data_IF_720159606121
#
_entry.id   IF_720159606121
#
_cell.length_a   1.000
_cell.length_b   1.000
_cell.length_c   1.000
_cell.angle_alpha   90.00
_cell.angle_beta   90.00
_cell.angle_gamma   90.00
#
_symmetry.space_group_name_H-M   'P 1'
#
loop_
_entity.id
_entity.type
_entity.pdbx_description
1 polymer ?
#
# COMPACT_ATOMS: atom_id res chain seq x y z
N UNK A 1 6.60 10.22 8.99
CA UNK A 1 5.01 9.98 8.90
C UNK A 1 4.66 11.21 9.24
N UNK A 2 3.59 11.63 8.60
CA UNK A 2 2.44 12.88 8.96
C UNK A 2 2.55 13.28 10.46
N UNK A 3 2.99 14.24 10.66
CA UNK A 3 2.69 14.52 12.35
C UNK A 3 1.01 15.08 12.79
N UNK A 4 0.19 15.29 11.62
CA UNK A 4 -1.06 15.67 11.70
C UNK A 4 -1.85 14.88 11.77
N UNK A 5 -1.76 13.58 11.32
CA UNK A 5 -2.62 12.31 10.98
C UNK A 5 -3.18 11.04 12.16
N UNK A 6 -3.99 11.12 13.07
CA UNK A 6 -4.00 10.23 13.30
C UNK A 6 -4.72 8.72 12.81
N UNK A 7 -3.88 7.62 13.18
CA UNK A 7 -4.15 6.03 12.73
C UNK A 7 -5.52 6.14 12.77
N UNK A 8 -6.42 5.37 11.84
CA UNK A 8 -7.53 4.74 11.83
C UNK A 8 -8.32 4.11 13.30
N UNK A 9 -9.51 3.92 14.19
CA UNK A 9 -9.33 3.65 15.10
C UNK A 9 -9.08 1.77 14.84
N UNK A 10 -9.66 0.47 14.07
CA UNK A 10 -9.09 -0.45 13.86
C UNK A 10 -8.07 -0.52 11.98
N UNK A 11 -8.04 -1.67 12.17
CA UNK A 11 -7.04 -1.97 10.92
C UNK A 11 -8.29 -2.90 10.27
N UNK A 12 -8.86 -2.67 9.20
CA UNK A 12 -9.98 -3.45 8.49
C UNK A 12 -9.46 -5.01 8.13
N UNK A 13 -10.28 -5.39 8.35
CA UNK A 13 -10.26 -7.46 7.80
C UNK A 13 -11.62 -7.23 7.42
N UNK A 14 -11.89 -8.06 5.65
CA UNK A 14 -13.24 -8.01 5.43
C UNK A 14 -13.83 -9.57 6.71
N UNK A 15 -15.26 -8.88 6.60
CA UNK A 15 -15.77 -9.64 7.98
C UNK A 15 -15.68 -9.81 9.10
N UNK A 16 -14.94 -8.41 9.71
CA UNK A 16 -14.41 -8.92 11.31
C UNK A 16 -14.57 -7.29 11.46
N UNK A 17 -15.19 -6.47 10.90
CA UNK A 17 -15.12 -5.42 11.33
C UNK A 17 -16.15 -4.58 10.61
N UNK A 18 -16.88 -3.44 11.02
CA UNK A 18 -17.51 -2.38 10.04
C UNK A 18 -17.00 -2.23 8.82
N UNK A 19 -17.48 -2.48 7.86
CA UNK A 19 -16.79 -1.91 6.62
C UNK A 19 -16.04 -0.17 6.22
N UNK A 20 -15.00 -0.40 6.26
CA UNK A 20 -14.77 1.67 6.77
C UNK A 20 -15.65 2.54 5.89
N UNK A 21 -15.99 2.37 4.67
CA UNK A 21 -16.33 3.51 3.96
C UNK A 21 -18.05 3.25 3.76
N UNK A 22 -18.74 2.12 3.40
CA UNK A 22 -19.60 1.61 3.37
C UNK A 22 -20.35 1.20 4.55
N UNK A 23 -20.33 1.30 5.82
CA UNK A 23 -20.77 0.99 7.34
C UNK A 23 -21.37 2.55 7.95
N UNK A 24 -22.07 2.69 8.48
CA UNK A 24 -22.12 3.73 9.07
C UNK A 24 -21.11 4.07 10.54
N UNK A 25 -20.80 2.50 11.10
CA UNK A 25 -19.89 2.81 11.83
C UNK A 25 -18.45 2.09 11.49
N UNK A 26 -18.00 2.83 10.12
CA UNK A 26 -16.95 2.46 9.41
C UNK A 26 -16.28 3.87 9.72
N UNK A 27 -14.99 3.86 10.09
CA UNK A 27 -14.10 5.02 10.24
C UNK A 27 -13.67 6.00 9.18
N UNK A 28 -14.12 5.57 8.33
CA UNK A 28 -13.89 6.71 6.84
C UNK A 28 -15.68 6.60 6.18
N UNK A 29 -16.39 6.07 6.75
CA UNK A 29 -17.96 6.71 6.58
C UNK A 29 -18.25 8.11 6.58
N UNK A 30 -19.06 8.10 5.01
CA UNK A 30 -18.95 9.15 4.23
C UNK A 30 -17.62 10.58 4.28
N UNK A 31 -16.35 10.32 3.87
CA UNK A 31 -15.31 10.62 4.00
C UNK A 31 -15.14 11.42 2.38
N UNK A 32 -15.22 12.79 2.33
CA UNK A 32 -14.91 13.13 1.24
C UNK A 32 -13.98 12.80 0.19
N UNK A 33 -13.99 12.75 -0.96
CA UNK A 33 -13.26 11.99 -2.47
C UNK A 33 -12.23 12.80 -2.22
N UNK A 34 -10.98 12.59 -1.91
CA UNK A 34 -9.67 13.12 -2.41
C UNK A 34 -9.17 13.36 -3.81
N UNK A 35 -8.69 14.75 -3.93
CA UNK A 35 -8.68 14.47 -5.76
C UNK A 35 -7.16 15.26 -5.52
N UNK A 36 -6.13 14.29 -6.21
CA UNK A 36 -4.77 14.37 -6.49
C UNK A 36 -4.74 15.17 -7.66
N UNK A 37 -3.73 16.36 -8.26
CA UNK A 37 -2.63 16.28 -9.46
C UNK A 37 -1.85 15.61 -9.59
N UNK A 38 -2.16 14.89 -11.16
CA UNK A 38 -1.32 13.89 -11.61
C UNK A 38 -0.04 14.47 -11.19
N UNK A 39 0.68 15.28 -11.19
CA UNK A 39 2.14 16.01 -11.08
C UNK A 39 2.95 15.66 -9.75
N UNK A 40 1.45 15.13 -8.88
CA UNK A 40 2.17 15.91 -7.48
C UNK A 40 1.77 14.39 -6.42
N UNK A 41 1.18 13.40 -7.47
CA UNK A 41 1.30 11.74 -6.76
C UNK A 41 2.08 11.43 -5.70
N UNK A 42 3.23 11.38 -6.45
CA UNK A 42 4.34 10.84 -5.77
C UNK A 42 4.89 11.54 -4.19
N UNK A 43 4.93 12.94 -4.48
CA UNK A 43 4.96 13.85 -2.77
C UNK A 43 3.62 14.07 -2.22
N UNK A 44 2.61 13.61 -2.76
CA UNK A 44 1.36 14.02 -2.23
C UNK A 44 1.10 13.91 -0.63
N UNK A 45 0.65 14.68 0.09
CA UNK A 45 0.82 13.90 1.47
C UNK A 45 -0.61 12.66 1.48
N UNK A 46 -1.84 12.21 0.31
CA UNK A 46 -2.13 10.78 0.19
C UNK A 46 -1.14 9.85 0.03
N UNK A 47 -0.08 10.08 -0.74
CA UNK A 47 0.81 8.90 -0.75
C UNK A 47 1.29 8.79 0.33
N UNK A 48 2.18 9.91 1.14
CA UNK A 48 2.92 9.79 2.19
C UNK A 48 1.93 9.13 3.32
N UNK A 49 0.65 9.27 3.65
CA UNK A 49 -0.11 8.81 3.96
C UNK A 49 -0.24 7.42 4.09
N UNK A 50 -0.63 6.34 2.70
CA UNK A 50 -0.84 5.52 1.91
C UNK A 50 0.80 4.68 2.80
N UNK A 51 1.97 4.84 2.95
CA UNK A 51 3.24 4.65 3.54
C UNK A 51 2.93 4.47 4.85
N UNK A 52 2.36 5.33 5.61
CA UNK A 52 2.68 5.46 7.15
C UNK A 52 1.61 4.59 7.30
N UNK A 53 0.46 4.44 7.14
CA UNK A 53 -0.48 3.21 6.95
C UNK A 53 -0.28 1.89 6.88
N UNK A 54 0.68 1.84 5.67
CA UNK A 54 1.39 0.55 5.04
C UNK A 54 2.35 -0.25 6.30
N UNK A 55 3.25 0.82 6.60
CA UNK A 55 4.38 0.30 7.44
C UNK A 55 3.78 0.31 8.83
N UNK A 56 2.65 0.55 9.31
CA UNK A 56 2.25 0.00 10.74
C UNK A 56 1.07 -0.88 10.80
N UNK A 57 0.98 -1.39 8.72
CA UNK A 57 0.33 -2.83 9.14
C UNK A 57 -1.27 -2.64 8.92
N UNK A 58 -1.38 -1.56 8.59
CA UNK A 58 -2.83 -0.87 8.20
C UNK A 58 -3.01 -1.00 6.72
N UNK A 59 -3.03 -2.28 6.03
CA UNK A 59 -2.99 -2.78 4.63
C UNK A 59 -4.21 -2.21 3.88
N UNK A 60 -5.63 -2.59 4.55
CA UNK A 60 -6.58 -1.98 3.45
C UNK A 60 -6.92 -0.67 3.45
N UNK A 61 -6.72 0.28 4.56
CA UNK A 61 -6.60 1.72 4.79
C UNK A 61 -5.52 1.95 3.33
N UNK A 62 -3.99 1.25 3.58
CA UNK A 62 -3.25 1.93 2.47
C UNK A 62 -3.54 1.50 0.99
N UNK A 63 -3.88 0.64 0.65
CA UNK A 63 -4.88 0.01 -0.63
C UNK A 63 -5.72 1.57 -0.72
N UNK A 64 -6.82 1.86 -0.01
CA UNK A 64 -8.01 2.63 -0.76
C UNK A 64 -7.21 4.11 -0.47
N UNK A 65 -6.02 4.58 0.44
CA UNK A 65 -5.31 5.45 -0.14
C UNK A 65 -4.93 6.03 -1.30
N UNK A 66 -4.09 4.78 -1.93
CA UNK A 66 -3.48 4.79 -3.00
C UNK A 66 -4.43 4.66 -4.43
N UNK A 67 -5.36 4.42 -4.03
CA UNK A 67 -6.65 3.70 -5.25
C UNK A 67 -7.02 5.18 -5.67
N UNK A 68 -7.26 6.12 -4.92
CA UNK A 68 -7.49 7.45 -6.11
C UNK A 68 -6.18 7.77 -7.13
N UNK A 69 -5.01 7.75 -6.56
CA UNK A 69 -3.58 8.20 -7.12
C UNK A 69 -3.43 7.25 -8.28
N UNK A 70 -3.99 6.20 -8.18
CA UNK A 70 -3.95 4.91 -9.90
C UNK A 70 -5.05 5.91 -10.15
N UNK A 71 -6.69 5.99 -9.93
CA UNK A 71 -7.11 6.93 -11.01
C UNK A 71 -6.67 8.13 -11.46
N UNK A 72 -5.94 8.65 -11.15
CA UNK A 72 -5.52 10.42 -11.66
C UNK A 72 -4.30 10.03 -12.38
N UNK A 73 -3.69 9.09 -12.01
CA UNK A 73 -2.32 8.65 -13.02
C UNK A 73 -2.78 7.95 -14.63
N UNK A 74 -4.09 8.10 -15.13
CA UNK A 74 -4.56 7.47 -16.17
C UNK A 74 -3.30 7.51 -17.40
N UNK A 75 -2.46 8.94 -17.66
CA UNK A 75 -2.04 9.72 -19.05
C UNK A 75 -0.59 9.05 -18.33
N UNK A 76 -0.32 8.75 -17.19
CA UNK A 76 1.13 7.60 -17.00
C UNK A 76 1.40 6.25 -16.65
N UNK A 77 1.81 5.46 -18.08
CA UNK A 77 1.64 4.01 -17.83
C UNK A 77 2.82 3.64 -16.44
N UNK A 78 3.70 4.35 -16.30
CA UNK A 78 4.48 3.52 -15.30
C UNK A 78 4.19 4.21 -13.97
N UNK A 79 3.41 5.53 -13.78
CA UNK A 79 2.85 5.71 -12.20
C UNK A 79 1.67 4.40 -12.50
N UNK A 80 0.95 4.41 -13.50
CA UNK A 80 -0.53 3.53 -13.24
C UNK A 80 -0.01 2.23 -12.81
N UNK A 81 1.03 1.54 -13.42
CA UNK A 81 1.95 0.29 -12.80
C UNK A 81 2.54 -0.16 -11.59
N UNK A 82 3.41 1.46 -11.21
CA UNK A 82 3.73 1.27 -9.68
C UNK A 82 3.10 1.28 -8.99
N UNK A 83 1.56 2.30 -8.73
CA UNK A 83 0.68 2.73 -8.08
C UNK A 83 -0.29 1.17 -7.67
N UNK A 84 -0.88 0.77 -9.09
CA UNK A 84 -1.04 -1.31 -9.15
C UNK A 84 -0.57 -2.00 -8.06
N UNK A 85 0.74 -1.90 -8.24
CA UNK A 85 1.34 -2.48 -7.75
C UNK A 85 1.55 -2.55 -6.38
N UNK A 86 1.46 -1.18 -5.66
CA UNK A 86 1.39 -0.88 -4.33
C UNK A 86 0.21 -1.44 -3.99
N UNK A 87 -0.89 -0.92 -4.75
CA UNK A 87 -2.09 -1.64 -4.11
C UNK A 87 -2.39 -3.07 -4.17
N UNK A 88 -1.59 -3.61 -4.69
CA UNK A 88 -1.95 -5.24 -4.83
C UNK A 88 -0.96 -5.71 -3.84
N UNK A 89 0.17 -5.01 -3.18
CA UNK A 89 1.15 -5.28 -2.13
C UNK A 89 0.22 -4.89 -1.42
N UNK A 90 -0.20 -4.09 -1.13
CA UNK A 90 -1.24 -4.20 0.02
C UNK A 90 -2.16 -4.66 0.56
N UNK A 91 -3.09 -4.91 -0.64
CA UNK A 91 -4.04 -6.41 -0.87
C UNK A 91 -3.00 -8.00 -0.37
N UNK A 92 -2.17 -8.14 -0.83
CA UNK A 92 -1.70 -9.00 -0.33
C UNK A 92 -1.17 -9.21 1.55
N UNK A 93 -0.94 -7.99 1.79
CA UNK A 93 -1.00 -7.85 3.62
C UNK A 93 -2.35 -7.71 3.83
N UNK A 94 -3.26 -7.32 3.76
CA UNK A 94 -4.60 -7.86 3.90
C UNK A 94 -4.97 -9.79 4.03
N UNK A 95 -4.39 -10.19 2.82
CA UNK A 95 -5.06 -11.76 2.61
C UNK A 95 -3.90 -12.38 3.89
N UNK A 96 -2.58 -11.91 3.99
CA UNK A 96 -2.24 -12.55 5.06
C UNK A 96 -2.82 -12.57 6.30
N UNK A 97 -3.03 -11.22 6.80
CA UNK A 97 -3.66 -11.19 7.70
C UNK A 97 -5.01 -11.76 8.02
N UNK A 98 -5.63 -12.41 6.96
CA UNK A 98 -6.73 -13.15 6.76
C UNK A 98 -6.68 -14.40 7.18
N UNK A 99 -5.36 -14.70 7.18
CA UNK A 99 -4.53 -16.20 6.75
C UNK A 99 -5.03 -17.05 5.40
N UNK A 100 -5.05 -15.86 4.63
CA UNK A 100 -5.44 -16.62 3.06
C UNK A 100 -4.16 -16.68 2.37
N UNK A 101 -3.36 -17.80 2.72
CA UNK A 101 -2.01 -17.79 1.85
C UNK A 101 -2.27 -17.91 0.35
N UNK A 102 -3.07 -18.60 -0.07
CA UNK A 102 -3.03 -18.69 -1.55
C UNK A 102 -3.78 -17.21 -2.35
N UNK A 103 -4.56 -16.26 -1.60
CA UNK A 103 -4.55 -15.06 -2.06
C UNK A 103 -3.77 -14.06 -2.30
N UNK A 104 -2.93 -14.01 -0.74
CA UNK A 104 -1.92 -13.36 -0.94
C UNK A 104 -0.82 -13.78 -1.62
N UNK A 105 -0.44 -14.49 -2.18
CA UNK A 105 0.72 -15.18 -3.10
C UNK A 105 0.49 -14.60 -4.06
N UNK A 106 -1.08 -14.65 -4.90
CA UNK A 106 -1.50 -14.40 -5.79
C UNK A 106 -1.39 -12.94 -6.51
N UNK A 107 -1.92 -12.19 -5.30
CA UNK A 107 -1.49 -10.51 -5.25
C UNK A 107 -0.43 -10.35 -5.10
N UNK A 108 0.89 -11.19 -4.60
CA UNK A 108 2.15 -10.42 -4.65
C UNK A 108 3.07 -10.86 -5.89
N UNK A 109 2.29 -11.92 -6.65
CA UNK A 109 2.89 -12.31 -7.86
C UNK A 109 2.60 -11.57 -9.00
N UNK A 110 1.05 -11.10 -8.52
CA UNK A 110 0.98 -9.72 -9.55
C UNK A 110 1.37 -8.60 -9.23
N UNK A 111 1.71 -8.36 -7.85
CA UNK A 111 2.39 -6.60 -7.53
C UNK A 111 3.63 -7.06 -8.30
N UNK A 112 4.84 -8.05 -8.31
CA UNK A 112 5.90 -8.32 -8.36
C UNK A 112 5.94 -7.96 -9.93
N UNK A 113 5.26 -8.45 -10.67
CA UNK A 113 5.27 -8.70 -11.95
C UNK A 113 4.85 -7.25 -12.43
N UNK A 114 4.34 -5.93 -11.93
CA UNK A 114 3.85 -4.88 -12.21
C UNK A 114 5.28 -4.22 -11.99
N UNK A 115 5.55 -4.46 -10.83
CA UNK A 115 6.81 -3.28 -10.48
C UNK A 115 8.27 -3.99 -11.73
N UNK A 116 7.80 -4.86 -12.05
CA UNK A 116 9.70 -5.36 -13.11
C UNK A 116 9.02 -4.54 -14.36
N UNK A 117 7.90 -3.94 -15.01
CA UNK A 117 7.73 -3.27 -15.87
C UNK A 117 7.54 -2.08 -15.37
N UNK A 118 8.01 -1.11 -14.46
CA UNK A 118 8.18 0.21 -13.93
C UNK A 118 9.57 -0.08 -14.51
N UNK A 119 9.67 1.34 -15.71
CA UNK A 119 10.70 1.31 -16.33
C UNK A 119 11.92 2.49 -15.12
N UNK A 120 12.95 2.06 -14.83
CA UNK A 120 13.96 2.61 -14.33
C UNK A 120 13.62 4.47 -15.22
N UNK A 121 13.80 5.45 -14.55
CA UNK A 121 13.70 6.76 -14.98
C UNK A 121 14.70 7.17 -14.62
N UNK A 122 15.74 8.28 -15.25
CA UNK A 122 17.07 8.34 -14.90
C UNK A 122 17.13 9.55 -13.42
N UNK A 123 15.82 9.94 -13.35
CA UNK A 123 15.44 11.03 -12.25
C UNK A 123 15.65 9.93 -10.66
N UNK A 124 15.55 8.65 -11.36
CA UNK A 124 15.36 7.95 -9.95
C UNK A 124 13.64 8.10 -9.21
N UNK A 125 12.98 8.80 -9.22
CA UNK A 125 11.32 9.14 -9.01
C UNK A 125 10.83 8.06 -8.09
N UNK A 126 10.86 6.72 -8.86
CA UNK A 126 9.94 5.85 -7.90
C UNK A 126 10.80 5.28 -6.71
N UNK A 127 12.46 5.68 -7.09
CA UNK A 127 13.13 5.15 -5.48
C UNK A 127 13.39 6.06 -4.53
N UNK A 128 13.33 6.88 -5.21
CA UNK A 128 13.27 8.51 -4.09
C UNK A 128 11.73 8.04 -3.05
N UNK A 129 10.61 8.02 -4.16
CA UNK A 129 9.62 7.81 -3.48
C UNK A 129 9.41 6.57 -2.32
N UNK A 130 10.46 5.91 -2.63
CA UNK A 130 10.00 4.74 -1.58
C UNK A 130 11.43 4.32 -0.91
N UNK A 131 11.88 4.68 -1.17
CA UNK A 131 13.88 4.59 -0.42
C UNK A 131 14.18 3.12 -0.73
N UNK A 132 13.56 2.47 -2.26
CA UNK A 132 13.82 1.49 -2.80
C UNK A 132 13.45 1.15 -4.32
N UNK A 133 14.75 1.19 -5.01
CA UNK A 133 14.26 0.59 -6.28
C UNK A 133 12.38 -0.31 -6.53
N UNK A 134 11.76 -0.16 -7.46
CA UNK A 134 10.90 -1.24 -8.07
C UNK A 134 11.37 -2.59 -8.24
N UNK A 135 12.16 -2.60 -8.74
CA UNK A 135 13.15 -4.17 -9.01
C UNK A 135 12.84 -4.65 -7.55
N UNK A 136 13.35 -4.13 -6.82
CA UNK A 136 13.85 -4.25 -5.02
C UNK A 136 12.38 -4.89 -4.11
N UNK A 137 11.34 -3.87 -4.88
CA UNK A 137 9.99 -4.62 -4.17
C UNK A 137 9.57 -5.24 -5.03
N UNK A 138 9.92 -5.61 -5.76
CA UNK A 138 9.50 -6.89 -6.74
C UNK A 138 9.87 -8.01 -6.21
N UNK A 139 11.25 -8.09 -5.46
CA UNK A 139 12.16 -9.72 -5.13
C UNK A 139 10.91 -9.30 -3.44
N UNK A 140 11.09 -7.99 -3.04
CA UNK A 140 10.54 -8.47 -1.36
C UNK A 140 8.97 -8.92 -1.99
N UNK A 141 8.34 -8.67 -2.63
CA UNK A 141 6.78 -9.45 -3.45
C UNK A 141 6.92 -10.72 -3.21
N UNK A 142 7.85 -11.15 -4.39
CA UNK A 142 8.20 -12.70 -4.48
C UNK A 142 8.55 -13.32 -3.51
N UNK A 143 9.47 -12.72 -2.74
CA UNK A 143 10.17 -13.48 -1.37
C UNK A 143 8.66 -14.10 -0.35
N UNK A 144 7.36 -13.18 -0.75
CA UNK A 144 6.03 -13.35 -0.02
C UNK A 144 5.32 -14.83 -0.33
N UNK A 145 5.93 -15.04 -1.64
CA UNK A 145 5.16 -16.65 -2.53
C UNK A 145 5.91 -17.79 -2.03
N UNK A 146 7.28 -17.30 -1.99
CA UNK A 146 8.79 -18.74 -1.56
C UNK A 146 8.88 -18.86 -0.04
N UNK A 147 8.23 -17.49 0.96
CA UNK A 147 8.44 -18.06 2.08
C UNK A 147 7.20 -17.12 3.21
N UNK A 148 5.72 -18.16 2.99
CA UNK A 148 4.66 -17.34 3.77
C UNK A 148 5.02 -17.62 4.69
N UNK A 149 4.46 -15.89 5.17
CA UNK A 149 4.64 -15.67 7.00
C UNK A 149 3.86 -16.37 7.65
N UNK A 150 3.92 -16.85 8.30
CA UNK A 150 4.13 -18.12 9.08
C UNK A 150 2.72 -16.86 10.24
N UNK A 151 1.32 -16.77 9.99
CA UNK A 151 0.62 -15.86 10.91
C UNK A 151 0.53 -16.17 12.07
N UNK A 152 1.09 -15.47 13.29
CA UNK A 152 0.11 -15.22 14.28
C UNK A 152 -1.14 -15.42 14.23
N UNK A 153 -1.95 -15.31 15.39
CA UNK A 153 -3.55 -15.74 15.42
C UNK A 153 -3.70 -13.98 15.09
N UNK A 154 -4.49 -13.68 14.17
CA UNK A 154 -4.24 -12.16 13.93
C UNK A 154 -5.17 -11.65 15.10
N UNK A 155 -4.44 -10.79 15.75
CA UNK A 155 -5.44 -10.31 16.68
C UNK A 155 -6.42 -9.29 15.64
N UNK A 156 -7.81 -9.95 15.86
CA UNK A 156 -8.79 -8.40 15.18
C UNK A 156 -8.44 -7.12 15.35
N UNK A 157 -9.28 -6.08 14.75
CA UNK A 157 -8.51 -5.03 14.86
C UNK A 157 -7.41 -4.22 14.88
N UNK A 158 -6.35 -4.47 15.27
CA UNK A 158 -4.87 -4.49 15.81
C UNK A 158 -4.34 -4.58 14.35
N UNK A 159 -3.81 -3.68 13.90
CA UNK A 159 -2.53 -3.46 12.82
C UNK A 159 -1.62 -4.26 13.06
N UNK A 160 -1.36 -5.04 11.85
CA UNK A 160 0.15 -5.88 12.30
C UNK A 160 0.85 -5.68 11.52
N UNK A 161 1.95 -5.15 11.42
CA UNK A 161 2.74 -5.36 10.06
C UNK A 161 3.38 -6.68 10.12
N UNK A 162 3.44 -7.53 8.41
CA UNK A 162 3.52 -8.88 8.15
C UNK A 162 4.57 -8.42 6.72
N UNK A 163 4.73 -7.49 6.90
CA UNK A 163 6.64 -7.61 5.75
C UNK A 163 7.68 -6.99 6.83
N UNK A 164 8.86 -7.76 6.36
CA UNK A 164 10.12 -7.45 6.87
C UNK A 164 10.63 -6.17 6.07
N UNK A 165 10.40 -5.46 5.09
CA UNK A 165 10.38 -4.14 4.84
C UNK A 165 9.72 -3.07 5.31
N UNK A 166 10.37 -1.49 5.11
CA UNK A 166 9.75 -0.49 5.57
C UNK A 166 9.86 0.20 3.97
N UNK A 167 8.67 0.79 3.49
CA UNK A 167 8.61 2.21 2.74
C UNK A 167 9.28 3.40 3.52
N UNK A 168 10.24 4.31 2.87
CA UNK A 168 10.80 5.11 3.28
C UNK A 168 11.32 5.76 2.21
N UNK A 169 10.37 7.28 1.99
CA UNK A 169 11.13 8.16 1.04
C UNK A 169 11.97 9.02 1.59
N UNK A 170 12.72 9.05 0.64
CA UNK A 170 14.18 9.92 0.19
C UNK A 170 13.66 11.14 0.62
N UNK A 171 14.23 11.72 1.81
CA UNK A 171 14.20 12.92 2.10
C UNK A 171 15.25 13.67 1.30
N UNK A 172 14.82 14.83 0.43
CA UNK A 172 15.65 15.79 -0.48
C UNK A 172 16.30 16.82 1.38
N UNK A 173 17.08 16.61 1.31
CA UNK A 173 18.65 17.46 2.37
C UNK A 173 18.45 18.76 1.23
N UNK A 174 17.71 19.68 2.06
CA UNK A 174 17.87 20.99 2.31
C UNK A 174 19.43 21.84 1.77
#
# INVERSE_FOLDING_TARGET
MLPEKSFPSYAYLPGKYPHPVRDPLGHSYRSDPVTVAVGEALGSDVFLWGIDLFNHGYYWEAHEAWEPLWQATKQSAQHRLFFKGLILLAAAGVKIREGKRVAAARHATRAAGLFRQVVRVPSGLFEKALGMTPAALAEHAQAIVAYPVVLREPKPAQPEPVFDFILAPVSESV
#
